data_IF_051295996630
#
_entry.id   IF_051295996630
#
_cell.length_a   1.000
_cell.length_b   1.000
_cell.length_c   1.000
_cell.angle_alpha   90.00
_cell.angle_beta   90.00
_cell.angle_gamma   90.00
#
_symmetry.space_group_name_H-M   'P 1'
#
loop_
_entity.id
_entity.type
_entity.pdbx_description
1 polymer ?
#
# COMPACT_ATOMS: atom_id res chain seq x y z
N UNK A 1 -22.37 37.62 -39.05
CA UNK A 1 -22.88 36.40 -38.56
C UNK A 1 -21.93 35.32 -38.86
N UNK A 2 -21.11 34.56 -39.69
CA UNK A 2 -19.92 33.47 -39.61
C UNK A 2 -19.07 33.70 -38.42
N UNK A 3 -18.07 34.78 -38.44
CA UNK A 3 -17.46 34.77 -37.59
C UNK A 3 -17.78 35.15 -36.15
N UNK A 4 -18.96 35.46 -35.64
CA UNK A 4 -19.54 35.52 -34.12
C UNK A 4 -19.79 33.76 -34.08
N UNK A 5 -20.38 33.17 -34.78
CA UNK A 5 -20.34 32.06 -34.48
C UNK A 5 -18.57 30.90 -34.52
N UNK A 6 -18.00 31.26 -35.20
CA UNK A 6 -16.65 31.00 -35.09
C UNK A 6 -15.99 31.38 -33.83
N UNK A 7 -16.62 32.34 -33.55
CA UNK A 7 -15.30 33.14 -32.08
C UNK A 7 -16.25 32.10 -30.95
N UNK A 8 -17.52 31.92 -30.75
CA UNK A 8 -18.52 31.14 -30.21
C UNK A 8 -18.14 29.66 -29.72
N UNK A 9 -17.22 28.99 -30.84
CA UNK A 9 -16.81 27.82 -31.13
C UNK A 9 -15.77 27.67 -30.70
N UNK A 10 -14.69 28.44 -30.81
CA UNK A 10 -13.69 29.02 -30.06
C UNK A 10 -13.13 29.00 -28.81
N UNK A 11 -14.24 29.67 -28.35
CA UNK A 11 -14.71 30.23 -26.76
C UNK A 11 -15.04 28.47 -26.13
N UNK A 12 -16.03 27.49 -26.94
CA UNK A 12 -16.67 26.46 -26.28
C UNK A 12 -15.13 25.77 -26.32
N UNK A 13 -14.74 25.11 -27.21
CA UNK A 13 -13.47 24.21 -27.08
C UNK A 13 -12.67 24.42 -26.76
N UNK A 14 -11.97 26.18 -26.41
CA UNK A 14 -11.43 26.62 -24.90
C UNK A 14 -11.32 26.44 -24.10
N UNK A 15 -13.04 26.24 -23.48
CA UNK A 15 -13.37 26.12 -22.26
C UNK A 15 -13.32 24.52 -22.00
N UNK A 16 -13.87 23.81 -22.53
CA UNK A 16 -13.73 22.15 -23.21
C UNK A 16 -12.45 22.11 -22.66
N UNK A 17 -11.23 22.46 -23.34
CA UNK A 17 -9.76 22.17 -23.32
C UNK A 17 -9.62 22.32 -21.38
N UNK A 18 -9.93 23.80 -20.89
CA UNK A 18 -9.67 24.07 -19.78
C UNK A 18 -9.91 22.80 -19.19
N UNK A 19 -11.69 22.44 -19.26
CA UNK A 19 -12.26 21.93 -18.09
C UNK A 19 -11.43 20.17 -18.68
N UNK A 20 -10.77 19.98 -19.58
CA UNK A 20 -9.99 18.40 -19.43
C UNK A 20 -8.96 18.64 -19.05
N UNK A 21 -8.01 19.78 -19.23
CA UNK A 21 -6.68 20.01 -18.31
C UNK A 21 -7.14 20.26 -16.80
N UNK A 22 -8.17 20.41 -16.03
CA UNK A 22 -8.64 20.80 -14.85
C UNK A 22 -9.02 18.99 -14.38
N UNK A 23 -9.44 18.20 -15.30
CA UNK A 23 -9.68 16.65 -15.16
C UNK A 23 -8.34 15.89 -15.11
N UNK A 24 -7.52 16.13 -16.01
CA UNK A 24 -6.56 15.17 -15.94
C UNK A 24 -5.31 15.76 -14.77
N UNK A 25 -4.80 17.12 -14.57
CA UNK A 25 -4.78 17.27 -12.87
C UNK A 25 -5.22 16.10 -12.29
N UNK A 26 -6.48 16.46 -12.05
CA UNK A 26 -6.98 15.62 -10.95
C UNK A 26 -6.88 14.27 -10.68
N UNK A 27 -7.39 13.76 -12.10
CA UNK A 27 -6.57 12.21 -12.30
C UNK A 27 -5.27 11.97 -11.68
N UNK A 28 -4.05 12.94 -12.29
CA UNK A 28 -2.94 12.54 -11.80
C UNK A 28 -2.19 12.68 -10.40
N UNK A 29 -3.13 13.66 -9.55
CA UNK A 29 -3.33 13.65 -8.25
C UNK A 29 -3.41 12.45 -7.73
N UNK A 30 -4.94 11.58 -8.34
CA UNK A 30 -5.46 10.54 -7.74
C UNK A 30 -4.41 9.23 -7.94
N UNK A 31 -3.47 9.34 -9.12
CA UNK A 31 -2.24 7.92 -9.35
C UNK A 31 -0.84 8.64 -8.61
N UNK A 32 -0.91 9.90 -7.87
CA UNK A 32 0.17 10.12 -6.75
C UNK A 32 -0.02 9.68 -5.55
N UNK A 33 -1.61 9.55 -5.48
CA UNK A 33 -2.17 8.95 -3.69
C UNK A 33 -2.16 7.39 -4.32
N UNK A 34 -2.54 6.94 -4.69
CA UNK A 34 -2.20 5.47 -5.80
C UNK A 34 -0.73 4.65 -5.23
N UNK A 35 0.10 5.49 -5.99
CA UNK A 35 1.34 5.15 -5.73
C UNK A 35 1.81 5.12 -4.34
N UNK A 36 1.66 6.07 -3.39
CA UNK A 36 2.17 6.20 -1.78
C UNK A 36 1.27 4.79 -1.63
N UNK A 37 0.13 4.08 -1.76
CA UNK A 37 -0.48 3.42 -1.20
C UNK A 37 0.54 2.22 -1.42
N UNK A 38 0.61 2.16 -3.03
CA UNK A 38 1.65 1.09 -3.72
C UNK A 38 2.97 1.15 -2.77
N UNK A 39 3.45 1.95 -2.56
CA UNK A 39 4.52 2.12 -1.80
C UNK A 39 4.70 2.05 -0.31
N UNK A 40 3.72 2.00 0.14
CA UNK A 40 3.15 1.39 1.68
C UNK A 40 3.17 -0.23 1.67
N UNK A 41 2.27 -0.83 0.79
CA UNK A 41 2.21 -2.16 0.58
C UNK A 41 3.18 -3.15 0.25
N UNK A 42 4.30 -2.49 -0.26
CA UNK A 42 5.52 -2.95 -0.76
C UNK A 42 6.38 -3.22 0.54
N UNK A 43 6.39 -1.74 1.95
CA UNK A 43 6.64 -1.86 2.67
C UNK A 43 6.62 -2.83 3.66
N UNK A 44 4.89 -3.29 3.94
CA UNK A 44 4.79 -4.21 4.47
C UNK A 44 5.32 -5.50 4.38
N UNK A 45 5.03 -5.87 2.83
CA UNK A 45 5.67 -6.72 2.47
C UNK A 45 6.80 -7.33 2.81
N UNK A 46 7.72 -6.61 2.91
CA UNK A 46 9.42 -6.22 2.82
C UNK A 46 9.16 -6.64 4.55
N UNK A 47 8.90 -5.78 4.99
CA UNK A 47 8.89 -6.33 6.35
C UNK A 47 8.32 -7.73 7.07
N UNK A 48 7.32 -8.73 6.27
CA UNK A 48 6.78 -9.83 6.31
C UNK A 48 7.71 -10.73 5.92
N UNK A 49 8.64 -10.53 4.96
CA UNK A 49 9.55 -11.35 4.53
C UNK A 49 10.54 -11.39 5.77
N UNK A 50 11.05 -10.41 5.99
CA UNK A 50 12.04 -10.61 7.01
C UNK A 50 11.74 -11.16 7.98
N UNK A 51 10.66 -10.88 8.60
CA UNK A 51 9.86 -11.64 9.92
C UNK A 51 10.03 -13.09 9.32
N UNK A 52 9.47 -13.56 8.49
CA UNK A 52 10.30 -15.07 7.74
C UNK A 52 10.99 -15.82 7.89
N UNK A 53 11.81 -14.48 7.33
CA UNK A 53 13.55 -15.01 7.33
C UNK A 53 13.99 -15.43 8.28
N UNK A 54 13.83 -14.54 9.37
CA UNK A 54 14.47 -14.77 10.37
C UNK A 54 13.71 -15.87 11.58
N UNK A 55 12.42 -15.95 11.12
CA UNK A 55 11.91 -17.37 11.87
C UNK A 55 12.16 -18.66 11.17
N UNK A 56 12.57 -18.38 9.80
CA UNK A 56 13.39 -19.42 9.64
C UNK A 56 14.67 -19.81 10.12
N UNK A 57 15.31 -18.73 10.35
CA UNK A 57 17.26 -18.94 10.72
C UNK A 57 17.16 -19.26 12.23
N UNK A 58 15.69 -18.67 12.77
CA UNK A 58 15.44 -19.19 14.53
C UNK A 58 15.64 -20.72 14.48
N UNK A 59 14.73 -21.27 13.89
CA UNK A 59 13.86 -22.51 13.56
C UNK A 59 15.89 -23.56 12.96
N UNK A 60 16.47 -22.86 12.25
CA UNK A 60 17.26 -23.26 11.56
C UNK A 60 18.81 -23.63 12.73
N UNK A 61 18.68 -22.33 13.23
CA UNK A 61 19.94 -22.09 14.92
C UNK A 61 19.29 -23.31 16.01
N UNK A 62 17.48 -23.83 16.03
CA UNK A 62 17.33 -24.53 17.33
C UNK A 62 17.49 -26.36 16.29
N UNK A 63 17.56 -26.32 15.32
CA UNK A 63 17.78 -28.15 14.48
C UNK A 63 19.53 -28.15 14.82
N UNK A 64 20.25 -26.76 14.48
CA UNK A 64 21.73 -26.90 14.54
C UNK A 64 22.19 -26.70 15.93
N UNK A 65 21.46 -26.28 16.51
CA UNK A 65 22.42 -26.22 18.43
C UNK A 65 22.17 -27.70 19.16
N UNK A 66 21.31 -28.98 18.12
CA UNK A 66 21.48 -30.30 18.15
C UNK A 66 20.23 -30.45 19.27
N UNK A 67 19.66 -31.91 18.64
CA UNK A 67 18.64 -32.04 19.69
C UNK A 67 18.24 -32.11 20.53
N UNK A 68 18.17 -31.32 21.53
CA UNK A 68 18.28 -32.32 23.41
C UNK A 68 17.64 -33.65 23.27
N UNK A 69 17.01 -34.29 22.15
CA UNK A 69 15.98 -35.15 22.60
C UNK A 69 16.80 -36.26 22.57
N UNK A 70 18.36 -36.90 22.28
CA UNK A 70 19.15 -37.47 23.01
C UNK A 70 19.67 -37.28 24.37
N UNK A 71 19.34 -36.56 24.71
CA UNK A 71 19.43 -36.50 26.56
C UNK A 71 17.90 -36.20 27.01
N UNK A 72 17.32 -37.00 27.79
CA UNK A 72 16.40 -37.34 28.84
C UNK A 72 16.53 -36.34 29.94
N UNK A 73 16.03 -34.95 30.27
CA UNK A 73 15.50 -34.67 31.27
C UNK A 73 14.97 -33.60 31.01
N UNK A 74 13.27 -33.48 31.85
CA UNK A 74 12.54 -32.93 31.93
C UNK A 74 11.99 -31.39 32.22
N UNK A 75 12.75 -30.39 31.21
CA UNK A 75 12.08 -29.53 31.31
C UNK A 75 11.47 -29.32 29.58
N UNK A 76 10.10 -28.95 29.33
CA UNK A 76 9.45 -28.76 28.43
C UNK A 76 10.37 -27.57 27.35
N UNK A 77 11.32 -28.34 26.78
CA UNK A 77 12.05 -27.00 26.08
C UNK A 77 10.95 -26.75 24.73
N UNK A 78 10.86 -25.48 24.77
CA UNK A 78 9.87 -24.72 23.59
C UNK A 78 10.64 -23.51 22.54
N UNK A 79 10.67 -24.37 21.66
CA UNK A 79 11.27 -23.05 20.81
C UNK A 79 10.99 -22.13 20.45
N UNK A 80 12.39 -21.27 20.68
CA UNK A 80 12.20 -19.62 20.54
C UNK A 80 11.59 -19.05 19.53
N UNK A 81 10.28 -18.85 19.46
CA UNK A 81 10.33 -17.92 18.13
C UNK A 81 10.28 -16.49 18.51
N UNK A 82 11.15 -15.70 17.70
CA UNK A 82 11.46 -14.29 18.24
C UNK A 82 10.01 -13.77 17.26
N UNK A 83 9.28 -12.54 18.35
CA UNK A 83 8.31 -11.81 18.00
C UNK A 83 7.76 -11.35 16.97
N UNK A 84 7.18 -11.19 15.63
CA UNK A 84 7.28 -11.23 14.47
C UNK A 84 7.14 -9.70 14.94
N UNK A 85 7.88 -8.95 13.59
CA UNK A 85 7.88 -7.60 13.18
C UNK A 85 6.51 -7.16 13.52
N UNK A 86 6.65 -5.89 13.94
CA UNK A 86 5.61 -5.19 13.99
C UNK A 86 4.74 -4.52 12.35
N UNK A 87 4.20 -4.70 11.76
CA UNK A 87 3.05 -4.89 10.71
C UNK A 87 2.76 -4.03 10.50
N UNK A 88 2.10 -2.98 10.35
CA UNK A 88 0.67 -2.46 10.11
C UNK A 88 -0.31 -2.99 8.87
N UNK A 89 -1.45 -3.52 9.56
CA UNK A 89 -2.53 -4.09 8.64
C UNK A 89 -3.27 -2.73 8.43
N UNK A 90 -3.37 -2.93 7.40
CA UNK A 90 -4.45 -1.66 6.37
C UNK A 90 -5.67 -2.52 6.17
N UNK A 91 -6.70 -2.16 6.24
CA UNK A 91 -7.91 -2.22 5.66
C UNK A 91 -8.14 -1.81 4.03
N UNK A 92 -8.27 -2.64 3.23
CA UNK A 92 -8.82 -1.81 1.89
C UNK A 92 -9.61 -0.94 2.07
N UNK A 93 -10.58 -0.29 3.09
CA UNK A 93 -11.27 0.34 3.18
C UNK A 93 -11.01 2.34 3.83
N UNK A 94 -9.95 1.74 4.70
CA UNK A 94 -8.89 2.44 5.22
C UNK A 94 -8.01 2.66 4.37
N UNK A 95 -7.73 2.61 3.11
CA UNK A 95 -6.64 2.93 1.87
C UNK A 95 -7.19 4.06 1.23
N UNK A 96 -8.79 4.05 1.06
CA UNK A 96 -9.09 4.69 -0.38
C UNK A 96 -10.71 5.24 0.62
N UNK A 97 -10.23 5.68 1.99
CA UNK A 97 -11.40 6.64 2.54
C UNK A 97 -10.96 7.90 2.36
N UNK A 98 -10.31 8.39 2.04
CA UNK A 98 -9.98 9.57 1.46
C UNK A 98 -10.39 10.21 0.61
N UNK A 99 -10.66 9.31 -0.83
CA UNK A 99 -10.95 9.94 -1.89
C UNK A 99 -12.53 10.11 -2.20
N UNK A 100 -13.42 9.14 -1.68
CA UNK A 100 -14.37 9.60 -1.15
C UNK A 100 -15.45 10.01 -0.48
N UNK A 101 -14.73 10.95 0.12
CA UNK A 101 -15.18 12.11 0.85
C UNK A 101 -15.56 13.70 -0.36
N UNK A 102 -14.85 14.03 -1.34
CA UNK A 102 -15.15 14.83 -2.09
C UNK A 102 -16.58 15.08 -3.02
N UNK A 103 -17.50 14.25 -2.61
CA UNK A 103 -19.06 14.11 -3.40
C UNK A 103 -19.87 14.64 -2.55
N UNK A 104 -20.22 14.94 -1.12
CA UNK A 104 -21.20 15.59 -0.32
C UNK A 104 -21.05 16.82 0.47
N UNK A 105 -21.07 17.66 -0.77
CA UNK A 105 -21.46 19.09 -0.26
C UNK A 105 -22.58 19.43 -1.29
N UNK A 106 -23.42 19.62 -1.41
CA UNK A 106 -24.94 20.00 -1.61
C UNK A 106 -26.03 19.70 -1.13
#
# INVERSE_FOLDING_TARGET
MRTQSERAHVQDMMQTLLENDARLKSTFAEIDEIELIVHHVKNTYNKVAESVDDMEKAINASISSGFPFLQKRNETFQPYFPPPLPVDIYHTENLFSSSSTSKQEE
#
